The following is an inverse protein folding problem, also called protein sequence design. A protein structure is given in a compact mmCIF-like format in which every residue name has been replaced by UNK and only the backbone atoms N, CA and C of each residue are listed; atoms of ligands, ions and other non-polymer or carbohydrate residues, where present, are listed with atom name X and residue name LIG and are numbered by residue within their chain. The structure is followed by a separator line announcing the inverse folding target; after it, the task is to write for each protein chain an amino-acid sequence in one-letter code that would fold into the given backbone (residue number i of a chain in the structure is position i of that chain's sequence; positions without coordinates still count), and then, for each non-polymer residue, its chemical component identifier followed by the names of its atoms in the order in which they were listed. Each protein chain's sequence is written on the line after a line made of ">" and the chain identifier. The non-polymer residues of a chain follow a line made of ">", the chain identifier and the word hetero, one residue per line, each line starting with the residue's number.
data_IF_818423392926
#
_entry.id   IF_818423392926
#
_cell.length_a   1.000
_cell.length_b   1.000
_cell.length_c   1.000
_cell.angle_alpha   90.00
_cell.angle_beta   90.00
_cell.angle_gamma   90.00
#
_symmetry.space_group_name_H-M   'P 1'
#
loop_
_entity.id
_entity.type
_entity.pdbx_description
1 polymer ?
#
# COMPACT_ATOMS: atom_id res chain seq x y z
N UNK A 1 -19.85 -31.95 -35.99
CA UNK A 1 -19.02 -31.67 -36.10
C UNK A 1 -19.00 -30.24 -36.11
N UNK A 2 -18.22 -29.53 -35.24
CA UNK A 2 -18.29 -28.16 -35.68
C UNK A 2 -17.85 -27.50 -34.37
N UNK A 3 -16.23 -26.82 -34.63
CA UNK A 3 -15.61 -25.60 -33.87
C UNK A 3 -15.53 -26.15 -32.80
N UNK A 4 -14.20 -26.19 -31.77
CA UNK A 4 -14.09 -25.96 -30.88
C UNK A 4 -13.65 -24.24 -30.85
N UNK A 5 -14.50 -23.55 -29.56
CA UNK A 5 -14.34 -21.84 -29.18
C UNK A 5 -12.42 -21.90 -28.61
N UNK A 6 -11.92 -21.25 -30.08
CA UNK A 6 -10.44 -20.78 -29.72
C UNK A 6 -10.63 -19.94 -28.59
N UNK A 7 -10.43 -19.99 -27.70
CA UNK A 7 -10.03 -18.74 -26.50
C UNK A 7 -8.74 -18.17 -27.23
N UNK A 8 -8.82 -17.10 -27.77
CA UNK A 8 -7.90 -16.43 -28.43
C UNK A 8 -6.86 -16.03 -27.12
N UNK A 9 -6.03 -17.11 -27.09
CA UNK A 9 -4.78 -16.39 -25.60
C UNK A 9 -4.03 -15.60 -26.05
N UNK A 10 -4.91 -14.72 -26.30
CA UNK A 10 -3.37 -13.15 -26.56
C UNK A 10 -2.87 -12.89 -25.25
N UNK A 11 -1.65 -13.15 -25.24
CA UNK A 11 -0.90 -13.12 -24.27
C UNK A 11 -0.40 -11.79 -24.15
N UNK A 12 -1.53 -11.04 -23.93
CA UNK A 12 -1.58 -9.35 -24.15
C UNK A 12 -0.84 -9.11 -23.02
N UNK A 13 1.02 -8.85 -23.30
CA UNK A 13 1.42 -7.67 -22.73
C UNK A 13 0.75 -6.22 -22.35
N UNK A 14 0.57 -5.61 -23.01
CA UNK A 14 -0.26 -4.77 -23.03
C UNK A 14 -1.41 -4.73 -21.79
N UNK A 15 -1.64 -5.72 -21.73
CA UNK A 15 -2.75 -5.89 -20.26
C UNK A 15 -2.17 -6.40 -19.68
N UNK A 16 -0.77 -7.12 -19.18
CA UNK A 16 0.43 -7.19 -18.04
C UNK A 16 0.76 -5.78 -18.06
N UNK A 17 1.17 -4.78 -18.60
CA UNK A 17 1.87 -3.38 -18.12
C UNK A 17 0.94 -2.39 -17.61
N UNK A 18 -0.69 -2.83 -17.95
CA UNK A 18 -1.49 -1.54 -17.29
C UNK A 18 -2.07 -2.24 -16.05
N UNK A 19 -1.97 -3.89 -15.61
CA UNK A 19 -2.08 -4.55 -14.73
C UNK A 19 -1.09 -4.08 -13.35
N UNK A 20 0.35 -3.77 -13.95
CA UNK A 20 1.29 -3.99 -13.02
C UNK A 20 1.44 -2.18 -12.82
N UNK A 21 1.63 -1.10 -13.70
CA UNK A 21 1.02 -0.02 -13.49
C UNK A 21 -0.44 0.47 -12.18
N UNK A 22 -1.82 -0.02 -12.38
CA UNK A 22 -2.61 -0.38 -11.43
C UNK A 22 -1.92 -0.97 -10.16
N UNK A 23 -1.30 -2.01 -10.20
CA UNK A 23 -0.75 -2.36 -8.76
C UNK A 23 0.77 -1.47 -8.00
N UNK A 24 1.38 -0.43 -9.12
CA UNK A 24 2.33 -0.02 -8.57
C UNK A 24 1.54 1.64 -8.16
N UNK A 25 0.67 2.10 -8.79
CA UNK A 25 -0.20 3.18 -7.79
C UNK A 25 -0.90 2.66 -6.79
N UNK A 26 -1.20 1.31 -6.52
CA UNK A 26 -1.96 1.28 -5.48
C UNK A 26 -0.73 0.72 -4.07
N UNK A 27 0.63 0.35 -4.67
CA UNK A 27 1.79 0.54 -3.44
C UNK A 27 2.50 1.70 -3.51
N UNK A 28 2.58 2.58 -4.22
CA UNK A 28 2.60 4.25 -4.11
C UNK A 28 1.86 5.03 -2.95
N UNK A 29 0.42 4.13 -3.35
CA UNK A 29 -0.20 5.30 -2.38
C UNK A 29 -0.45 5.26 -0.73
N UNK A 30 -0.33 3.15 -0.78
CA UNK A 30 0.18 2.88 0.93
C UNK A 30 0.99 3.29 0.87
N UNK A 31 2.45 3.38 0.83
CA UNK A 31 3.54 4.00 0.62
C UNK A 31 3.85 5.18 1.24
N UNK A 32 2.85 6.34 0.49
CA UNK A 32 2.50 7.81 0.97
C UNK A 32 2.05 8.20 2.18
N UNK A 33 1.10 6.67 2.45
CA UNK A 33 0.01 6.91 3.58
C UNK A 33 1.04 6.79 4.76
N UNK A 34 1.65 5.64 4.84
CA UNK A 34 2.90 4.78 5.39
C UNK A 34 3.75 6.00 6.10
N UNK A 35 4.27 7.01 5.01
CA UNK A 35 5.32 8.00 5.70
C UNK A 35 4.48 9.38 6.04
N UNK A 36 3.57 9.68 5.60
CA UNK A 36 3.04 10.46 6.08
C UNK A 36 2.49 10.51 7.52
N UNK A 37 2.02 9.29 8.18
CA UNK A 37 2.09 8.78 9.47
C UNK A 37 2.90 8.34 10.26
N UNK A 38 3.89 7.89 9.58
CA UNK A 38 5.19 8.02 10.52
C UNK A 38 5.50 9.28 10.87
N UNK A 39 5.85 10.19 9.68
CA UNK A 39 6.57 11.65 9.65
C UNK A 39 5.08 12.35 10.50
N UNK A 40 4.39 12.17 10.93
CA UNK A 40 3.38 13.02 11.67
C UNK A 40 3.54 12.83 13.07
N UNK A 41 3.95 11.09 13.20
CA UNK A 41 3.99 10.96 14.68
C UNK A 41 5.49 11.33 15.02
N UNK A 42 5.98 10.52 14.12
CA UNK A 42 7.72 11.09 14.11
C UNK A 42 8.31 12.11 15.03
N UNK A 43 7.40 13.77 14.18
CA UNK A 43 7.52 15.20 14.78
C UNK A 43 6.52 14.85 16.33
N UNK A 44 6.08 14.28 16.66
CA UNK A 44 5.59 14.17 17.31
C UNK A 44 6.58 14.40 18.67
N UNK A 45 6.82 15.40 19.98
CA UNK A 45 7.66 15.01 20.79
C UNK A 45 7.11 13.73 22.16
N UNK A 46 8.00 13.66 22.92
CA UNK A 46 7.98 12.13 23.87
C UNK A 46 6.48 12.32 24.56
N UNK A 47 6.44 13.47 25.06
CA UNK A 47 5.33 13.86 25.84
C UNK A 47 3.87 13.73 25.43
N UNK A 48 3.77 14.52 24.07
CA UNK A 48 2.58 14.51 22.99
C UNK A 48 2.25 12.90 22.43
N UNK A 49 3.47 11.95 22.47
CA UNK A 49 2.94 10.59 22.67
C UNK A 49 3.05 9.91 23.12
N UNK A 50 3.37 10.37 24.80
CA UNK A 50 2.54 9.85 25.94
C UNK A 50 0.91 10.12 26.59
N UNK A 51 0.97 11.18 26.14
CA UNK A 51 -0.20 11.94 26.47
C UNK A 51 -1.83 11.28 25.75
N UNK A 52 -1.00 10.63 24.11
CA UNK A 52 -2.17 9.70 23.61
C UNK A 52 -1.75 7.98 23.60
N UNK A 53 -0.55 7.61 24.12
CA UNK A 53 -0.29 6.53 24.78
C UNK A 53 0.84 5.98 23.69
N UNK A 54 1.25 6.45 23.02
CA UNK A 54 2.24 5.67 22.08
C UNK A 54 4.03 5.99 22.32
N UNK A 55 4.45 4.62 21.82
CA UNK A 55 5.71 4.80 22.25
C UNK A 55 6.46 4.77 21.18
N UNK A 56 7.31 5.51 20.84
CA UNK A 56 8.51 6.05 19.47
C UNK A 56 8.64 4.60 18.81
N UNK A 57 9.10 3.55 19.47
CA UNK A 57 9.42 1.96 18.93
C UNK A 57 7.85 1.48 18.15
N UNK A 58 6.58 1.72 18.67
CA UNK A 58 5.23 1.56 18.29
C UNK A 58 4.96 2.35 16.73
N UNK A 59 5.92 4.09 17.08
CA UNK A 59 5.31 4.23 15.50
C UNK A 59 5.57 3.66 14.64
N UNK A 60 6.66 2.89 14.18
CA UNK A 60 6.73 2.40 13.02
C UNK A 60 5.37 1.21 12.36
N UNK A 61 5.28 0.40 13.82
CA UNK A 61 4.26 -0.66 13.61
C UNK A 61 2.77 0.14 13.38
N UNK A 62 2.44 1.21 13.89
CA UNK A 62 1.19 1.83 13.89
C UNK A 62 1.27 2.54 12.58
N UNK A 63 2.29 3.13 12.09
CA UNK A 63 2.01 3.67 10.75
C UNK A 63 2.08 2.77 9.69
N UNK A 64 2.42 1.48 9.53
CA UNK A 64 2.43 -0.02 9.24
C UNK A 64 1.20 -0.61 9.06
N UNK A 65 0.13 -0.17 10.38
CA UNK A 65 -1.35 -1.47 10.29
C UNK A 65 -2.02 -0.21 9.01
N UNK A 66 -2.22 1.19 9.66
CA UNK A 66 -2.95 2.20 9.14
C UNK A 66 -2.64 2.22 7.15
N UNK A 67 -1.34 1.75 7.32
CA UNK A 67 -1.06 2.31 5.22
C UNK A 67 -1.89 0.48 5.01
N UNK A 68 -1.44 -0.51 5.57
CA UNK A 68 -1.68 -1.62 5.10
C UNK A 68 -2.59 -2.86 5.66
N UNK A 69 -3.42 -2.13 6.87
CA UNK A 69 -4.51 -3.13 8.03
C UNK A 69 -5.84 -2.80 7.96
N UNK A 70 -5.95 -2.33 6.40
CA UNK A 70 -7.49 -2.19 5.46
C UNK A 70 -8.33 -3.04 4.55
#
# INVERSE_FOLDING_TARGET
>A
MAYTTSATQTYSFGARIRAAVANFRTTLARRSEYRRTYAELENLSNRELADIGVRRCDISNIARLHAYGN
#
